data_IF_836241857418
#
_entry.id   IF_836241857418
#
_cell.length_a   1.000
_cell.length_b   1.000
_cell.length_c   1.000
_cell.angle_alpha   90.00
_cell.angle_beta   90.00
_cell.angle_gamma   90.00
#
_symmetry.space_group_name_H-M   'P 1'
#
loop_
_entity.id
_entity.type
_entity.pdbx_description
1 polymer ?
#
# COMPACT_ATOMS: atom_id res chain seq x y z
N UNK A 1 -7.29 -23.33 34.71
CA UNK A 1 -8.58 -23.25 33.45
C UNK A 1 -7.88 -22.59 32.17
N UNK A 2 -8.04 -23.01 31.64
CA UNK A 2 -7.23 -22.37 29.82
C UNK A 2 -7.81 -21.47 29.97
N UNK A 3 -7.32 -20.11 29.64
CA UNK A 3 -8.33 -18.93 29.52
C UNK A 3 -8.91 -19.54 27.95
N UNK A 4 -10.65 -18.80 27.95
CA UNK A 4 -11.06 -18.79 26.53
C UNK A 4 -10.55 -18.09 25.70
N UNK A 5 -10.13 -19.17 23.88
CA UNK A 5 -9.57 -18.70 23.26
C UNK A 5 -10.49 -17.39 22.59
N UNK A 6 -10.06 -16.22 22.71
CA UNK A 6 -10.86 -15.07 21.97
C UNK A 6 -10.55 -14.83 20.43
N UNK A 7 -11.40 -15.47 19.76
CA UNK A 7 -11.18 -15.49 18.69
C UNK A 7 -11.39 -14.21 17.65
N UNK A 8 -10.42 -13.14 17.52
CA UNK A 8 -11.20 -12.15 17.14
C UNK A 8 -11.63 -12.61 15.44
N UNK A 9 -12.70 -12.06 15.33
CA UNK A 9 -13.54 -12.22 14.31
C UNK A 9 -12.81 -11.41 13.16
N UNK A 10 -12.44 -12.14 12.41
CA UNK A 10 -12.02 -12.16 10.70
C UNK A 10 -12.90 -10.37 10.07
N UNK A 11 -12.58 -9.68 9.83
CA UNK A 11 -12.88 -8.10 9.42
C UNK A 11 -11.96 -7.95 8.85
N UNK A 12 -12.15 -8.63 7.40
CA UNK A 12 -11.94 -9.03 5.42
C UNK A 12 -12.81 -9.29 4.88
N UNK A 13 -12.91 -7.90 4.12
CA UNK A 13 -13.77 -7.29 2.77
C UNK A 13 -13.51 -8.40 1.36
N UNK A 14 -14.52 -8.92 1.19
CA UNK A 14 -14.31 -9.58 -0.29
C UNK A 14 -13.22 -8.57 -1.47
N UNK A 15 -13.61 -7.35 -1.36
CA UNK A 15 -12.82 -6.16 -2.04
C UNK A 15 -11.34 -5.94 -1.25
N UNK A 16 -11.10 -6.49 -0.06
CA UNK A 16 -9.56 -6.72 0.37
C UNK A 16 -9.03 -7.67 -0.13
N UNK A 17 -9.84 -9.33 -0.44
CA UNK A 17 -8.87 -10.32 -1.56
C UNK A 17 -9.17 -10.19 -2.65
N UNK A 18 -10.24 -9.53 -3.31
CA UNK A 18 -10.47 -8.74 -4.93
C UNK A 18 -9.73 -7.57 -5.25
N UNK A 19 -8.79 -7.51 -5.39
CA UNK A 19 -8.04 -6.03 -5.52
C UNK A 19 -7.79 -5.89 -7.32
N UNK A 20 -8.25 -5.20 -8.11
CA UNK A 20 -8.26 -4.94 -8.94
C UNK A 20 -6.83 -3.68 -9.02
N UNK A 21 -5.99 -4.06 -9.65
CA UNK A 21 -4.47 -3.55 -10.17
C UNK A 21 -3.07 -3.85 -11.14
N UNK A 22 -2.05 -3.26 -11.33
CA UNK A 22 -1.14 -3.41 -12.12
C UNK A 22 -0.42 -5.31 -11.50
N UNK A 23 -0.49 -6.00 -12.56
CA UNK A 23 0.74 -7.42 -12.30
C UNK A 23 2.01 -7.10 -12.24
N UNK A 24 2.93 -7.83 -11.90
CA UNK A 24 2.67 -9.65 -11.42
C UNK A 24 2.60 -9.25 -10.09
N UNK A 25 2.26 -9.04 -9.32
CA UNK A 25 2.33 -8.96 -7.86
C UNK A 25 1.65 -7.79 -7.08
N UNK A 26 0.88 -8.16 -5.81
CA UNK A 26 -0.26 -7.37 -5.30
C UNK A 26 1.33 -6.64 -4.02
N UNK A 27 1.97 -7.71 -3.94
CA UNK A 27 2.85 -6.81 -2.72
C UNK A 27 4.02 -6.25 -2.97
N UNK A 28 4.64 -6.15 -4.31
CA UNK A 28 5.09 -5.92 -4.88
C UNK A 28 5.58 -4.94 -6.28
N UNK A 29 3.85 -4.71 -6.91
CA UNK A 29 3.37 -3.82 -7.62
C UNK A 29 2.36 -2.79 -6.61
N UNK A 30 0.88 -3.26 -6.06
CA UNK A 30 0.11 -2.60 -5.47
C UNK A 30 0.47 -1.55 -4.19
N UNK A 31 1.23 -2.46 -3.40
CA UNK A 31 1.36 -1.94 -1.68
C UNK A 31 2.64 -1.15 -2.04
N UNK A 32 3.81 -1.12 -3.06
CA UNK A 32 4.90 -0.15 -2.96
C UNK A 32 3.57 1.21 -3.55
N UNK A 33 3.39 0.91 -5.03
CA UNK A 33 2.39 2.06 -5.74
C UNK A 33 1.54 2.99 -4.52
N UNK A 34 0.88 2.24 -3.60
CA UNK A 34 -0.16 2.76 -2.54
C UNK A 34 0.68 3.69 -1.73
N UNK A 35 1.72 2.85 -0.93
CA UNK A 35 2.93 3.54 -0.02
C UNK A 35 2.94 5.08 -0.50
N UNK A 36 4.20 5.25 -2.06
CA UNK A 36 4.32 5.87 -2.80
C UNK A 36 3.11 7.38 -2.92
N UNK A 37 1.89 6.78 -2.70
CA UNK A 37 0.65 7.65 -3.32
C UNK A 37 0.20 8.17 -2.27
N UNK A 38 0.41 7.51 -1.30
CA UNK A 38 -0.26 8.16 0.59
C UNK A 38 0.99 9.22 0.74
N UNK A 39 2.28 8.64 0.93
CA UNK A 39 3.18 9.62 1.05
C UNK A 39 3.27 10.90 0.17
N UNK A 40 2.85 10.75 -1.04
CA UNK A 40 2.91 12.00 -1.78
C UNK A 40 1.52 12.66 -1.77
N UNK A 41 0.14 12.29 -1.34
CA UNK A 41 -0.74 12.93 -0.59
C UNK A 41 -0.75 13.86 0.31
N UNK A 42 0.13 13.05 1.27
CA UNK A 42 0.48 13.67 3.01
C UNK A 42 1.22 15.25 2.46
N UNK A 43 1.99 14.79 1.92
CA UNK A 43 2.84 16.15 1.45
C UNK A 43 2.02 17.31 0.72
N UNK A 44 1.29 16.80 -0.20
CA UNK A 44 0.71 18.26 -0.94
C UNK A 44 -0.58 18.51 0.07
N UNK A 45 -1.21 17.87 1.58
CA UNK A 45 -2.32 18.35 2.23
C UNK A 45 -1.19 19.27 3.10
N UNK A 46 -0.34 18.94 3.44
CA UNK A 46 0.72 19.51 4.32
C UNK A 46 1.07 21.16 3.54
N UNK A 47 1.01 21.24 2.53
CA UNK A 47 1.02 22.47 1.65
C UNK A 47 2.63 22.46 1.50
N UNK A 48 3.18 20.98 1.29
CA UNK A 48 5.13 21.39 1.13
C UNK A 48 5.22 21.01 -0.67
N UNK A 49 6.34 22.16 -0.28
CA UNK A 49 7.16 22.42 -1.87
C UNK A 49 8.09 21.33 -2.03
N UNK A 50 7.67 20.05 -2.84
CA UNK A 50 8.71 19.14 -3.05
C UNK A 50 9.66 19.21 -3.78
N UNK A 51 10.62 19.20 -4.77
CA UNK A 51 11.55 19.13 -5.50
C UNK A 51 12.11 17.94 -6.31
N UNK A 52 11.89 17.46 -5.48
CA UNK A 52 12.72 15.41 -5.55
C UNK A 52 12.48 14.70 -4.85
N UNK A 53 12.19 13.30 -4.76
CA UNK A 53 11.91 12.13 -4.25
C UNK A 53 12.97 11.37 -4.07
N UNK A 54 13.30 10.56 -3.25
CA UNK A 54 14.15 9.20 -2.81
C UNK A 54 13.83 8.22 -2.28
N UNK A 55 13.52 7.40 -2.86
CA UNK A 55 12.93 6.16 -2.43
C UNK A 55 13.68 4.72 -2.48
N UNK A 56 14.01 3.74 -1.01
CA UNK A 56 15.17 3.25 -0.95
C UNK A 56 14.23 1.35 -0.49
N UNK A 57 14.21 0.81 -1.65
CA UNK A 57 13.74 -0.22 -1.66
C UNK A 57 14.80 -1.54 -1.12
N UNK A 58 14.40 -2.21 0.30
CA UNK A 58 15.14 -3.18 0.84
C UNK A 58 14.01 -4.32 1.17
N UNK A 59 14.90 -5.59 1.66
CA UNK A 59 14.80 -6.40 1.73
C UNK A 59 13.96 -7.38 0.32
N UNK A 60 13.29 -8.38 0.29
CA UNK A 60 12.19 -8.71 -0.89
C UNK A 60 11.85 -7.34 -1.29
N UNK A 61 11.41 -6.65 -1.96
CA UNK A 61 11.01 -5.13 -2.67
C UNK A 61 12.39 -4.91 -2.95
N UNK A 62 13.48 -5.21 -2.87
CA UNK A 62 14.77 -4.35 -3.53
C UNK A 62 14.98 -5.59 -4.40
N UNK A 63 14.92 -7.07 -3.70
CA UNK A 63 15.93 -8.33 -3.53
C UNK A 63 15.10 -8.80 -5.55
N UNK A 64 13.66 -8.29 -5.32
CA UNK A 64 12.55 -9.09 -6.73
C UNK A 64 12.21 -8.01 -7.15
N UNK A 65 12.11 -6.55 -6.87
CA UNK A 65 11.76 -5.71 -7.40
C UNK A 65 11.44 -5.36 -8.61
N UNK A 66 12.70 -5.65 -9.39
CA UNK A 66 13.05 -4.89 -10.84
C UNK A 66 11.94 -6.03 -11.55
N UNK A 67 11.97 -7.40 -11.57
CA UNK A 67 11.46 -8.62 -11.83
C UNK A 67 9.66 -8.34 -11.84
N UNK A 68 9.27 -7.51 -10.60
CA UNK A 68 7.66 -7.22 -10.13
C UNK A 68 7.49 -5.56 -10.72
N UNK A 69 8.53 -5.27 -10.90
CA UNK A 69 8.17 -4.18 -11.21
C UNK A 69 7.56 -2.75 -10.37
N UNK A 70 8.33 -3.31 -9.48
CA UNK A 70 8.16 -2.14 -7.83
C UNK A 70 9.00 -0.76 -8.08
N UNK A 71 9.71 -0.61 -8.73
CA UNK A 71 10.24 0.66 -9.11
C UNK A 71 9.30 1.57 -9.80
N UNK A 72 8.83 1.07 -11.39
CA UNK A 72 7.80 1.83 -12.03
C UNK A 72 6.96 1.84 -11.13
N UNK A 73 6.20 0.98 -10.03
CA UNK A 73 4.97 1.04 -9.44
C UNK A 73 4.79 2.38 -8.28
N UNK A 74 6.18 2.42 -7.74
CA UNK A 74 6.63 3.89 -6.59
C UNK A 74 6.65 4.63 -7.98
N UNK A 75 7.42 5.12 -9.00
CA UNK A 75 7.37 6.01 -9.73
C UNK A 75 5.58 6.19 -9.74
N UNK A 76 4.72 5.94 -10.29
CA UNK A 76 3.68 6.18 -10.66
C UNK A 76 3.13 6.60 -9.43
N UNK A 77 3.07 5.56 -8.01
CA UNK A 77 2.53 6.33 -6.98
C UNK A 77 3.28 7.91 -6.58
N UNK A 78 4.25 8.33 -6.70
CA UNK A 78 4.84 9.53 -6.64
C UNK A 78 4.29 10.62 -7.59
N UNK A 79 3.70 10.32 -8.80
CA UNK A 79 3.36 10.85 -9.78
C UNK A 79 1.62 10.98 -9.28
N UNK A 80 0.93 10.17 -8.22
CA UNK A 80 -0.60 10.20 -7.75
C UNK A 80 -1.00 9.31 -8.82
N UNK A 81 -0.56 8.19 -9.56
CA UNK A 81 -1.20 7.36 -10.02
C UNK A 81 -1.92 6.59 -9.10
N UNK A 82 -3.80 6.03 -9.38
CA UNK A 82 -3.89 4.72 -8.53
C UNK A 82 -3.33 3.36 -9.30
N UNK A 83 -3.45 2.51 -7.86
CA UNK A 83 -3.11 1.30 -8.71
C UNK A 83 -4.42 0.69 -9.42
N UNK A 84 -5.96 0.70 -8.90
CA UNK A 84 -7.42 0.16 -9.63
C UNK A 84 -7.60 0.84 -10.95
N UNK A 85 -6.73 2.05 -11.55
CA UNK A 85 -7.28 2.91 -12.70
C UNK A 85 -5.94 2.67 -13.90
N UNK A 86 -4.90 2.57 -12.76
CA UNK A 86 -3.50 2.63 -14.12
C UNK A 86 -3.55 1.81 -15.06
N UNK A 87 -2.84 2.86 -16.25
CA UNK A 87 -3.14 1.80 -17.55
C UNK A 87 -1.47 1.14 -17.01
N UNK A 88 -1.09 -0.38 -17.59
CA UNK A 88 -0.35 -1.26 -17.19
C UNK A 88 0.98 -1.02 -18.37
N UNK A 89 0.70 -0.55 -19.09
CA UNK A 89 1.33 -0.22 -20.77
C UNK A 89 2.03 1.16 -20.32
N UNK A 90 1.15 1.96 -20.04
CA UNK A 90 2.06 3.91 -19.70
C UNK A 90 2.92 3.06 -18.62
N UNK A 91 2.35 2.29 -17.29
CA UNK A 91 3.40 2.00 -16.01
C UNK A 91 4.88 1.41 -16.72
N UNK A 92 4.18 0.21 -17.48
CA UNK A 92 5.55 -0.09 -18.38
C UNK A 92 6.96 0.80 -19.06
N UNK A 93 6.14 1.78 -19.14
CA UNK A 93 6.86 2.76 -20.07
C UNK A 93 7.53 4.44 -19.34
N UNK A 94 6.81 3.75 -18.08
CA UNK A 94 7.21 5.40 -17.31
C UNK A 94 8.85 5.39 -16.56
N UNK A 95 9.37 4.65 -16.67
CA UNK A 95 10.71 4.79 -16.41
C UNK A 95 11.64 5.67 -17.90
N UNK A 96 11.05 5.04 -18.98
CA UNK A 96 11.97 5.38 -20.13
C UNK A 96 11.31 7.21 -20.23
N UNK A 97 9.84 7.70 -19.99
CA UNK A 97 8.86 8.64 -19.89
C UNK A 97 9.99 9.70 -19.27
N UNK A 98 10.22 9.13 -17.82
CA UNK A 98 10.74 10.31 -17.08
C UNK A 98 12.13 9.86 -17.41
N UNK A 99 12.53 9.50 -17.81
CA UNK A 99 14.61 9.64 -18.41
C UNK A 99 14.42 10.58 -19.33
N UNK A 100 13.54 10.79 -20.41
CA UNK A 100 12.99 11.60 -20.90
C UNK A 100 12.65 12.82 -21.03
N UNK A 101 11.63 13.08 -19.93
CA UNK A 101 11.43 14.14 -19.20
C UNK A 101 11.39 13.97 -18.13
N UNK A 102 11.73 14.49 -17.39
CA UNK A 102 11.61 14.14 -15.26
C UNK A 102 10.75 15.45 -14.99
N UNK A 103 10.60 16.67 -15.43
CA UNK A 103 9.78 17.71 -14.85
C UNK A 103 8.36 17.75 -14.87
N UNK A 104 7.53 17.85 -13.79
CA UNK A 104 6.53 17.17 -13.26
C UNK A 104 5.28 18.61 -12.65
N UNK A 105 4.80 18.79 -12.88
CA UNK A 105 3.97 20.09 -11.54
C UNK A 105 3.78 19.53 -10.53
N UNK A 106 4.33 20.10 -9.69
CA UNK A 106 3.84 19.79 -8.17
C UNK A 106 2.46 20.32 -7.19
N UNK A 107 1.47 19.73 -7.27
CA UNK A 107 0.65 20.28 -6.49
C UNK A 107 0.32 21.45 -5.92
N UNK A 108 0.89 21.36 -4.74
CA UNK A 108 1.34 22.43 -3.93
C UNK A 108 2.49 23.68 -4.49
N UNK A 109 2.29 23.59 -5.79
CA UNK A 109 3.28 24.65 -6.43
C UNK A 109 4.83 24.38 -6.88
N UNK A 110 5.12 24.93 -7.95
CA UNK A 110 6.75 24.61 -8.52
C UNK A 110 6.47 23.17 -9.08
N UNK A 111 7.64 22.67 -9.69
CA UNK A 111 8.09 21.60 -10.42
C UNK A 111 8.51 20.38 -9.61
N UNK A 112 8.09 19.45 -9.44
CA UNK A 112 8.99 17.86 -9.20
C UNK A 112 9.44 17.68 -10.41
N UNK A 113 10.85 17.01 -10.13
CA UNK A 113 11.67 16.46 -10.49
C UNK A 113 11.36 14.83 -10.63
N UNK A 114 11.43 14.00 -11.15
CA UNK A 114 11.15 12.53 -10.57
C UNK A 114 12.20 12.05 -12.03
N UNK A 115 13.19 11.19 -11.57
CA UNK A 115 13.62 10.44 -12.33
C UNK A 115 13.74 8.46 -11.83
N UNK A 116 13.83 8.37 -12.53
CA UNK A 116 14.21 6.60 -12.47
C UNK A 116 14.77 6.29 -11.14
N UNK A 117 16.30 6.83 -11.29
CA UNK A 117 17.52 6.77 -10.58
C UNK A 117 17.11 7.12 -9.08
N UNK A 118 16.06 7.62 -8.58
CA UNK A 118 14.93 8.20 -7.61
C UNK A 118 14.82 7.06 -6.79
N UNK A 119 14.38 5.76 -7.37
CA UNK A 119 14.06 4.89 -6.94
C UNK A 119 14.83 3.82 -7.13
N UNK A 120 15.89 3.48 -5.58
CA UNK A 120 16.88 2.93 -5.74
C UNK A 120 16.32 1.32 -4.87
N UNK A 121 16.99 0.23 -5.41
CA UNK A 121 16.94 -1.01 -5.78
C UNK A 121 18.43 -1.46 -4.46
N UNK A 122 18.20 -1.18 -2.90
CA UNK A 122 19.59 -1.23 -2.77
C UNK A 122 19.79 -3.04 -2.47
N UNK A 123 21.18 -3.33 -2.32
CA UNK A 123 21.93 -4.31 -2.32
C UNK A 123 22.09 -4.87 -0.72
N UNK A 124 21.61 -6.09 -0.20
CA UNK A 124 21.63 -6.34 0.76
C UNK A 124 22.61 -5.79 1.84
N UNK A 125 24.08 -5.70 1.59
CA UNK A 125 25.09 -5.41 1.84
C UNK A 125 24.76 -3.73 2.31
N UNK A 126 23.76 -3.33 1.93
CA UNK A 126 24.05 -1.84 2.32
C UNK A 126 23.31 -1.14 3.65
N UNK A 127 22.27 -2.36 3.99
CA UNK A 127 21.24 -2.54 4.96
C UNK A 127 21.71 -3.51 5.86
N UNK A 128 22.16 -4.40 5.82
CA UNK A 128 22.37 -5.65 6.55
C UNK A 128 22.70 -5.85 8.12
N UNK A 129 23.02 -4.37 8.80
CA UNK A 129 23.56 -4.35 10.03
C UNK A 129 22.22 -3.69 10.46
N UNK A 130 20.97 -3.10 9.45
CA UNK A 130 19.73 -2.70 9.91
C UNK A 130 18.92 -3.76 10.50
N UNK A 131 17.95 -3.45 11.10
CA UNK A 131 16.82 -4.81 11.88
C UNK A 131 15.37 -4.02 11.05
N UNK A 132 15.54 -4.55 9.67
CA UNK A 132 13.79 -4.02 8.64
C UNK A 132 12.84 -4.31 9.83
N UNK A 133 11.58 -3.41 9.80
CA UNK A 133 9.97 -3.66 10.46
C UNK A 133 9.57 -4.94 9.42
N UNK A 134 10.02 -5.47 8.17
CA UNK A 134 9.00 -6.25 7.85
C UNK A 134 9.92 -6.30 6.31
N UNK A 135 10.00 -7.77 5.57
CA UNK A 135 10.89 -7.95 4.50
C UNK A 135 10.99 -6.99 3.22
N UNK A 136 9.42 -7.01 3.15
CA UNK A 136 8.56 -5.69 2.40
C UNK A 136 8.95 -4.41 2.69
N UNK A 137 10.18 -3.98 3.21
CA UNK A 137 10.50 -2.09 3.45
C UNK A 137 10.97 -1.46 2.54
N UNK A 138 10.33 -0.56 2.40
CA UNK A 138 11.12 0.85 1.33
C UNK A 138 10.73 2.39 2.17
N UNK A 139 12.00 2.94 2.09
CA UNK A 139 11.97 4.34 2.85
C UNK A 139 12.20 5.37 1.87
N UNK A 140 11.15 6.33 2.49
CA UNK A 140 10.60 7.52 1.30
C UNK A 140 10.78 8.83 1.85
N UNK A 141 11.61 9.63 1.28
CA UNK A 141 12.22 10.59 1.24
C UNK A 141 11.77 11.52 0.67
N UNK A 142 11.29 12.73 0.87
CA UNK A 142 10.84 14.15 -0.14
C UNK A 142 11.81 15.35 0.59
N UNK A 143 12.24 15.99 -0.52
CA UNK A 143 13.28 17.23 -0.47
C UNK A 143 12.87 18.49 -1.05
N UNK A 144 12.94 19.45 -0.27
CA UNK A 144 12.90 20.80 -1.21
C UNK A 144 14.43 20.89 -2.08
N UNK A 145 14.13 21.53 -3.41
CA UNK A 145 15.75 21.79 -3.47
C UNK A 145 16.65 20.52 -4.06
N UNK A 146 17.84 20.76 -3.70
CA UNK A 146 18.91 19.69 -3.76
C UNK A 146 19.17 19.29 -2.23
N UNK A 147 18.97 19.81 -1.08
CA UNK A 147 20.06 18.99 -0.03
C UNK A 147 18.60 19.07 1.32
N UNK A 148 17.52 20.12 1.23
CA UNK A 148 16.57 19.47 2.81
C UNK A 148 15.59 18.98 2.69
N UNK A 149 15.96 17.90 3.24
CA UNK A 149 14.76 17.11 3.35
C UNK A 149 13.59 17.73 4.46
N UNK A 150 12.32 17.04 4.29
CA UNK A 150 11.10 17.86 4.56
C UNK A 150 10.36 16.59 5.04
N UNK A 151 10.52 15.43 4.62
CA UNK A 151 10.00 14.32 5.27
C UNK A 151 10.74 13.02 4.92
N UNK A 152 10.46 11.94 5.91
CA UNK A 152 11.79 10.74 5.56
C UNK A 152 10.80 9.88 6.73
N UNK A 153 10.31 8.75 6.12
CA UNK A 153 9.37 7.71 6.34
C UNK A 153 9.46 6.23 6.08
N UNK A 154 9.67 5.17 7.32
CA UNK A 154 9.47 3.93 6.35
C UNK A 154 8.11 3.31 6.40
N UNK A 155 8.29 2.78 5.44
CA UNK A 155 6.74 2.34 4.73
C UNK A 155 7.45 0.42 4.33
N UNK A 156 6.10 -0.09 4.53
CA UNK A 156 6.32 -1.46 4.62
C UNK A 156 5.01 -2.03 3.81
N UNK A 157 5.08 -2.86 2.88
CA UNK A 157 3.94 -4.00 2.30
C UNK A 157 3.59 -5.01 3.14
N UNK A 158 2.53 -5.27 3.56
CA UNK A 158 2.36 -6.65 4.13
C UNK A 158 1.36 -7.48 3.32
N UNK A 159 0.95 -7.10 1.95
CA UNK A 159 0.49 -8.23 1.33
C UNK A 159 -0.96 -8.20 1.15
N UNK A 160 -1.51 -8.33 0.11
CA UNK A 160 -3.01 -8.06 -0.48
C UNK A 160 -2.96 -6.58 -0.91
N UNK A 161 -1.85 -5.67 -0.88
CA UNK A 161 -2.31 -4.59 -1.52
C UNK A 161 -1.54 -3.63 -0.50
N UNK A 162 -2.20 -4.19 1.26
CA UNK A 162 -1.71 -3.49 2.26
C UNK A 162 -0.04 -2.92 2.60
N UNK A 163 -0.68 -1.98 3.37
CA UNK A 163 1.14 -0.73 3.38
C UNK A 163 0.88 -0.76 5.18
N UNK A 164 1.86 -0.62 5.90
CA UNK A 164 1.76 0.17 7.28
C UNK A 164 2.86 1.27 6.76
N UNK A 165 2.99 2.39 7.67
CA UNK A 165 3.76 3.25 8.39
C UNK A 165 4.25 3.08 9.27
N UNK A 166 5.49 2.78 9.52
CA UNK A 166 6.37 2.42 11.22
C UNK A 166 6.80 3.74 11.64
N UNK A 167 7.09 5.00 10.75
CA UNK A 167 7.74 6.16 11.63
C UNK A 167 6.39 7.39 11.74
N UNK A 168 4.97 7.06 11.24
CA UNK A 168 3.93 7.70 11.30
C UNK A 168 2.66 7.54 11.93
N UNK A 169 1.43 8.09 11.63
CA UNK A 169 0.40 7.93 12.43
C UNK A 169 -0.08 6.08 12.39
N UNK A 170 0.39 5.69 11.10
CA UNK A 170 0.38 4.33 10.41
C UNK A 170 -0.48 4.50 9.36
N UNK A 171 0.13 3.83 8.09
CA UNK A 171 -0.51 3.23 6.97
C UNK A 171 -1.62 2.64 7.12
N UNK A 172 -2.69 2.73 5.77
CA UNK A 172 -3.71 2.29 5.43
C UNK A 172 -3.83 1.16 6.39
N UNK A 173 -4.24 1.69 6.98
CA UNK A 173 -4.94 0.68 7.56
C UNK A 173 -6.44 0.82 7.37
N UNK A 174 -7.50 0.66 6.69
CA UNK A 174 -8.60 0.52 6.59
C UNK A 174 -9.53 0.51 7.51
N UNK A 175 -9.97 1.37 7.69
CA UNK A 175 -10.50 1.77 9.15
C UNK A 175 -11.09 0.48 9.49
N UNK A 176 -10.52 0.64 11.19
CA UNK A 176 -11.01 -1.03 11.52
C UNK A 176 -12.62 -1.46 11.50
N UNK A 177 -13.19 -2.06 10.83
CA UNK A 177 -13.90 -2.20 10.54
C UNK A 177 -15.13 -3.01 11.76
N UNK A 178 -16.17 -2.26 11.81
CA UNK A 178 -16.92 -3.00 13.09
C UNK A 178 -17.10 -4.21 12.67
N UNK A 179 -17.47 -5.40 13.97
CA UNK A 179 -17.45 -6.74 13.91
C UNK A 179 -18.59 -6.64 12.98
N UNK A 180 -18.47 -7.80 11.95
CA UNK A 180 -19.62 -8.22 11.06
C UNK A 180 -20.76 -8.85 11.52
N UNK A 181 -22.03 -8.73 10.93
CA UNK A 181 -23.33 -9.26 11.51
C UNK A 181 -23.39 -10.47 11.58
N UNK A 182 -22.21 -11.54 11.24
CA UNK A 182 -22.52 -12.74 11.31
C UNK A 182 -20.69 -13.18 11.86
N UNK A 183 -19.91 -13.06 12.38
CA UNK A 183 -18.58 -13.27 12.67
C UNK A 183 -18.40 -14.52 12.84
N UNK A 184 -17.28 -14.74 12.57
CA UNK A 184 -16.76 -15.90 12.55
C UNK A 184 -14.92 -15.70 12.33
N UNK A 185 -14.05 -16.79 13.01
CA UNK A 185 -12.74 -16.41 12.54
C UNK A 185 -12.11 -17.68 12.60
N UNK A 186 -12.45 -18.77 12.30
CA UNK A 186 -12.13 -19.94 11.96
C UNK A 186 -12.83 -20.86 11.36
N UNK A 187 -12.72 -21.94 10.46
CA UNK A 187 -14.04 -22.63 10.13
C UNK A 187 -15.33 -23.25 10.34
N UNK A 188 -14.72 -23.54 11.74
CA UNK A 188 -15.89 -24.13 12.50
C UNK A 188 -17.29 -23.20 12.85
N UNK A 189 -16.83 -21.99 13.06
CA UNK A 189 -17.76 -20.58 13.64
C UNK A 189 -18.29 -20.35 12.15
N UNK A 190 -17.60 -20.71 11.03
CA UNK A 190 -18.07 -19.72 9.57
C UNK A 190 -18.99 -21.19 9.52
N UNK A 191 -19.12 -22.50 9.48
CA UNK A 191 -19.83 -23.57 9.12
C UNK A 191 -20.98 -23.22 9.93
N UNK A 192 -20.72 -22.98 11.46
CA UNK A 192 -21.86 -22.84 12.29
C UNK A 192 -22.97 -21.77 12.06
N UNK A 193 -22.37 -20.17 11.56
CA UNK A 193 -22.98 -19.08 10.80
C UNK A 193 -23.70 -19.74 9.63
N UNK A 194 -23.22 -21.04 8.84
CA UNK A 194 -23.97 -21.07 7.71
C UNK A 194 -25.47 -21.87 7.80
N UNK A 195 -24.96 -22.71 8.93
CA UNK A 195 -26.25 -23.82 9.31
C UNK A 195 -26.94 -22.61 9.92
N UNK A 196 -26.86 -21.65 10.74
CA UNK A 196 -27.48 -21.01 11.52
C UNK A 196 -28.52 -20.12 10.94
N UNK A 197 -28.23 -19.51 9.68
CA UNK A 197 -28.84 -18.91 8.15
C UNK A 197 -29.66 -19.70 7.53
N UNK A 198 -29.45 -21.68 7.69
CA UNK A 198 -29.93 -22.02 6.42
C UNK A 198 -29.54 -22.24 4.97
N UNK A 199 -28.30 -21.56 5.41
CA UNK A 199 -27.78 -21.02 3.94
C UNK A 199 -26.09 -21.17 4.07
N UNK A 200 -25.16 -21.13 2.86
CA UNK A 200 -23.93 -21.38 2.48
C UNK A 200 -22.91 -20.45 3.10
N UNK A 201 -21.85 -21.25 2.85
CA UNK A 201 -20.45 -20.22 3.43
C UNK A 201 -20.52 -18.71 2.83
N UNK A 202 -20.72 -18.25 1.45
CA UNK A 202 -20.96 -17.39 0.53
C UNK A 202 -22.30 -16.47 1.31
N UNK A 203 -23.18 -17.29 1.88
CA UNK A 203 -24.10 -16.14 2.13
C UNK A 203 -23.96 -15.69 3.42
N UNK A 204 -23.16 -16.35 4.34
CA UNK A 204 -22.17 -15.63 5.66
C UNK A 204 -21.44 -14.78 4.83
N UNK A 205 -20.57 -14.58 4.22
CA UNK A 205 -19.92 -13.92 3.58
C UNK A 205 -20.39 -12.33 3.26
N UNK A 206 -21.37 -12.65 2.29
CA UNK A 206 -22.55 -11.72 1.65
C UNK A 206 -23.36 -10.97 2.60
N UNK A 207 -23.75 -11.82 3.62
CA UNK A 207 -24.31 -10.60 4.68
C UNK A 207 -23.66 -10.15 5.35
N UNK A 208 -22.01 -10.13 5.71
CA UNK A 208 -20.76 -9.50 6.35
C UNK A 208 -20.90 -8.42 5.67
N UNK A 209 -20.35 -8.32 4.28
CA UNK A 209 -20.21 -7.47 3.38
C UNK A 209 -21.40 -6.68 3.42
N UNK A 210 -22.60 -6.80 3.02
CA UNK A 210 -23.65 -6.16 3.56
C UNK A 210 -24.09 -4.93 4.48
N UNK A 211 -23.63 -5.46 5.65
CA UNK A 211 -24.16 -4.71 6.77
C UNK A 211 -22.82 -3.70 6.93
N UNK A 212 -21.58 -3.89 6.16
CA UNK A 212 -20.24 -2.81 6.38
C UNK A 212 -20.70 -1.51 4.97
N UNK A 213 -21.81 -2.50 4.00
CA UNK A 213 -21.97 -1.48 3.08
C UNK A 213 -23.38 -0.32 3.51
N UNK A 214 -24.01 -0.91 3.91
CA UNK A 214 -24.84 0.03 4.95
C UNK A 214 -24.63 0.80 5.90
N UNK A 215 -23.55 0.73 6.26
CA UNK A 215 -22.81 1.60 7.43
C UNK A 215 -23.53 3.26 7.15
N UNK A 216 -24.48 3.72 8.11
CA UNK A 216 -24.51 5.49 7.70
C UNK A 216 -23.22 6.41 8.17
N UNK A 217 -21.96 5.69 8.95
CA UNK A 217 -21.16 6.44 8.78
C UNK A 217 -20.35 6.63 7.62
N UNK A 218 -20.40 5.57 6.83
CA UNK A 218 -19.63 5.60 5.10
C UNK A 218 -20.65 6.16 4.26
N UNK A 219 -21.70 6.79 4.21
CA UNK A 219 -22.41 7.64 3.61
C UNK A 219 -22.25 9.34 3.56
#
# INVERSE_FOLDING_TARGET
MTPPIVHTPIRTRLLHVYRIGPGPSSSHTVGPMRAAAAFRQRLIESGARVRRFRVDLKGSLSATGKGHGTDRAVLGGLLGWDPETCDPDALRKLPETLAADPETPWPAGGTLRLEPEDVRLLPYRAYRSERLPHPNTMRLTARTGSRQVIADTTWVSLGGGFIDEIDGPGGDRDAELPDPALPFADAASLAHAARSLGGTLGAVVLANEAAWENDPRLA
#
